data_IF_513244320624
#
_entry.id   IF_513244320624
#
_cell.length_a   1.000
_cell.length_b   1.000
_cell.length_c   1.000
_cell.angle_alpha   90.00
_cell.angle_beta   90.00
_cell.angle_gamma   90.00
#
_symmetry.space_group_name_H-M   'P 1'
#
loop_
_entity.id
_entity.type
_entity.pdbx_description
1 polymer ?
#
# COMPACT_ATOMS: atom_id res chain seq x y z
N UNK A 1 -29.30 -13.67 -57.71
CA UNK A 1 -28.28 -13.22 -56.66
C UNK A 1 -26.78 -14.01 -57.76
N UNK A 2 -26.14 -12.46 -57.67
CA UNK A 2 -24.80 -13.45 -58.43
C UNK A 2 -24.00 -13.70 -57.39
N UNK A 3 -23.25 -15.26 -57.57
CA UNK A 3 -22.99 -15.82 -56.21
C UNK A 3 -21.06 -15.31 -56.40
N UNK A 4 -20.80 -14.54 -55.44
CA UNK A 4 -19.37 -14.19 -55.32
C UNK A 4 -18.47 -15.22 -55.25
N UNK A 5 -17.07 -15.08 -56.50
CA UNK A 5 -16.84 -16.33 -55.73
C UNK A 5 -15.70 -16.45 -54.53
N UNK A 6 -15.55 -17.53 -53.89
CA UNK A 6 -15.19 -17.52 -52.70
C UNK A 6 -14.15 -16.70 -52.45
N UNK A 7 -13.59 -16.02 -50.92
CA UNK A 7 -12.28 -15.25 -50.81
C UNK A 7 -10.87 -16.62 -51.31
N UNK A 8 -9.74 -15.82 -51.35
CA UNK A 8 -8.90 -16.63 -52.05
C UNK A 8 -8.08 -17.71 -51.10
N UNK A 9 -7.53 -18.58 -50.58
CA UNK A 9 -7.47 -19.30 -49.89
C UNK A 9 -5.96 -18.68 -48.79
N UNK A 10 -5.00 -18.37 -49.73
CA UNK A 10 -4.15 -17.25 -48.61
C UNK A 10 -4.78 -16.46 -47.97
N UNK A 11 -6.21 -15.71 -48.45
CA UNK A 11 -6.39 -14.31 -47.34
C UNK A 11 -7.13 -15.28 -46.76
N UNK A 12 -7.99 -16.43 -46.45
CA UNK A 12 -8.69 -17.13 -45.26
C UNK A 12 -7.72 -17.47 -44.00
N UNK A 13 -6.53 -17.78 -44.69
CA UNK A 13 -5.18 -18.69 -43.88
C UNK A 13 -4.60 -17.08 -42.80
N UNK A 14 -4.55 -16.03 -43.48
CA UNK A 14 -4.17 -14.64 -43.29
C UNK A 14 -4.93 -14.31 -41.96
N UNK A 15 -6.27 -14.26 -42.51
CA UNK A 15 -7.30 -13.52 -41.92
C UNK A 15 -7.52 -14.21 -40.19
N UNK A 16 -7.21 -15.96 -40.62
CA UNK A 16 -7.50 -16.82 -39.28
C UNK A 16 -6.03 -16.53 -38.33
N UNK A 17 -4.86 -16.84 -39.21
CA UNK A 17 -3.41 -16.39 -38.39
C UNK A 17 -3.95 -14.76 -37.34
N UNK A 18 -4.43 -13.57 -38.28
CA UNK A 18 -4.63 -12.50 -37.67
C UNK A 18 -5.79 -12.65 -36.11
N UNK A 19 -6.99 -13.27 -36.54
CA UNK A 19 -7.79 -14.04 -35.52
C UNK A 19 -7.23 -14.43 -34.02
N UNK A 20 -5.73 -16.07 -34.67
CA UNK A 20 -5.42 -16.54 -33.72
C UNK A 20 -4.68 -15.93 -32.70
N UNK A 21 -4.09 -15.20 -33.62
CA UNK A 21 -2.70 -13.76 -32.76
C UNK A 21 -3.56 -13.03 -32.09
N UNK A 22 -5.13 -11.92 -32.52
CA UNK A 22 -5.52 -11.55 -31.74
C UNK A 22 -6.02 -12.36 -30.30
N UNK A 23 -6.54 -13.42 -30.69
CA UNK A 23 -7.38 -14.08 -29.72
C UNK A 23 -5.97 -14.33 -27.90
N UNK A 24 -5.04 -15.33 -28.35
CA UNK A 24 -3.82 -14.87 -27.51
C UNK A 24 -3.62 -13.76 -27.09
N UNK A 25 -3.54 -12.90 -27.43
CA UNK A 25 -3.24 -11.16 -27.19
C UNK A 25 -4.30 -10.72 -25.94
N UNK A 26 -5.82 -11.04 -25.88
CA UNK A 26 -6.61 -11.22 -25.26
C UNK A 26 -6.64 -11.89 -23.89
N UNK A 27 -6.29 -13.12 -24.34
CA UNK A 27 -5.84 -14.30 -23.04
C UNK A 27 -4.70 -13.82 -22.35
N UNK A 28 -3.65 -13.23 -23.43
CA UNK A 28 -2.52 -12.83 -22.64
C UNK A 28 -2.75 -11.03 -21.50
N UNK A 29 -3.53 -10.70 -22.28
CA UNK A 29 -3.69 -9.35 -21.15
C UNK A 29 -4.78 -9.71 -20.52
N UNK A 30 -5.78 -10.78 -20.50
CA UNK A 30 -6.84 -10.79 -19.27
C UNK A 30 -6.00 -11.98 -18.32
N UNK A 31 -4.83 -12.56 -18.39
CA UNK A 31 -4.03 -13.19 -17.20
C UNK A 31 -2.97 -11.91 -16.81
N UNK A 32 -2.68 -11.22 -17.44
CA UNK A 32 -2.03 -10.04 -16.75
C UNK A 32 -2.80 -8.98 -16.13
N UNK A 33 -3.93 -8.86 -16.53
CA UNK A 33 -4.87 -8.21 -15.53
C UNK A 33 -5.02 -9.26 -14.03
N UNK A 34 -5.50 -10.35 -14.29
CA UNK A 34 -5.87 -11.11 -12.86
C UNK A 34 -4.67 -11.35 -12.19
N UNK A 35 -3.27 -11.27 -11.99
CA UNK A 35 -2.01 -11.61 -12.02
C UNK A 35 -1.85 -10.36 -11.46
N UNK A 36 -2.30 -9.29 -11.89
CA UNK A 36 -1.77 -8.03 -11.05
C UNK A 36 -3.19 -7.54 -10.02
N UNK A 37 -4.37 -7.96 -10.44
CA UNK A 37 -5.52 -7.91 -9.35
C UNK A 37 -5.15 -9.15 -8.24
N UNK A 38 -4.49 -10.21 -7.97
CA UNK A 38 -4.15 -10.90 -7.43
C UNK A 38 -2.75 -10.73 -6.26
N UNK A 39 -2.10 -9.79 -6.76
CA UNK A 39 -0.86 -9.08 -6.29
C UNK A 39 -1.72 -7.86 -5.65
N UNK A 40 -2.31 -7.33 -6.13
CA UNK A 40 -2.98 -5.79 -5.44
C UNK A 40 -3.83 -6.72 -4.05
N UNK A 41 -4.34 -7.71 -4.50
CA UNK A 41 -5.38 -8.08 -3.01
C UNK A 41 -4.48 -8.32 -2.05
N UNK A 42 -3.36 -9.53 -2.38
CA UNK A 42 -2.21 -9.96 -1.71
C UNK A 42 -1.62 -8.62 -0.84
N UNK A 43 -1.53 -7.52 -1.49
CA UNK A 43 -0.64 -6.70 -0.45
C UNK A 43 -1.91 -6.00 0.11
N UNK A 44 -3.16 -5.69 -0.43
CA UNK A 44 -3.85 -5.31 0.61
C UNK A 44 -4.01 -6.53 2.08
N UNK A 45 -4.55 -7.75 1.44
CA UNK A 45 -4.90 -8.60 2.66
C UNK A 45 -3.40 -8.93 3.91
N UNK A 46 -1.99 -8.67 3.14
CA UNK A 46 -0.75 -8.49 4.21
C UNK A 46 -1.18 -7.40 4.96
N UNK A 47 -1.41 -5.88 4.10
CA UNK A 47 -1.40 -5.06 5.69
C UNK A 47 -2.39 -4.82 6.73
N UNK A 48 -3.55 -5.53 6.32
CA UNK A 48 -5.14 -5.41 6.85
C UNK A 48 -4.55 -6.72 7.93
N UNK A 49 -3.72 -7.74 7.59
CA UNK A 49 -3.01 -8.74 8.78
C UNK A 49 -2.09 -8.02 9.85
N UNK A 50 -0.86 -7.23 9.22
CA UNK A 50 -0.28 -6.63 10.10
C UNK A 50 -0.88 -5.61 10.97
N UNK A 51 -2.18 -4.64 10.54
CA UNK A 51 -2.76 -3.64 11.43
C UNK A 51 -4.03 -4.61 12.48
N UNK A 52 -4.35 -6.18 12.14
CA UNK A 52 -4.71 -6.19 13.19
C UNK A 52 -4.01 -7.05 14.36
N UNK A 53 -2.67 -7.50 13.94
CA UNK A 53 -1.18 -7.69 14.48
C UNK A 53 -1.17 -6.38 15.36
N UNK A 54 -0.91 -5.56 15.15
CA UNK A 54 -0.37 -4.12 15.89
C UNK A 54 -1.53 -3.97 16.78
N UNK A 55 -2.84 -4.14 16.71
CA UNK A 55 -3.64 -4.31 17.57
C UNK A 55 -3.57 -4.87 18.62
N UNK A 56 -3.59 -6.84 18.47
CA UNK A 56 -3.06 -7.25 18.99
C UNK A 56 -2.12 -6.69 20.19
N UNK A 57 -1.00 -6.49 19.68
CA UNK A 57 0.54 -6.64 20.60
C UNK A 57 0.35 -5.23 21.33
N UNK A 58 -0.61 -4.25 20.71
CA UNK A 58 -1.15 -3.05 21.77
C UNK A 58 -1.90 -3.48 22.75
N UNK A 59 -2.87 -4.14 22.60
CA UNK A 59 -3.67 -4.91 23.75
C UNK A 59 -2.65 -5.88 24.45
N UNK A 60 -1.78 -6.67 24.35
CA UNK A 60 -0.72 -7.41 24.94
C UNK A 60 -0.12 -6.12 25.45
N UNK A 61 0.33 -4.92 25.00
CA UNK A 61 1.34 -4.50 26.02
C UNK A 61 0.31 -3.30 26.72
N UNK A 62 -0.90 -3.44 26.93
CA UNK A 62 -1.51 -2.15 27.85
C UNK A 62 -1.77 -3.55 29.03
N UNK A 63 -2.13 -4.54 28.58
CA UNK A 63 -2.08 -5.41 29.94
C UNK A 63 -1.01 -6.14 30.74
N UNK A 64 -0.06 -6.06 29.68
CA UNK A 64 1.67 -6.18 30.49
C UNK A 64 1.58 -5.12 31.51
N UNK A 65 0.89 -3.66 31.02
CA UNK A 65 1.58 -2.56 32.07
C UNK A 65 0.15 -2.56 33.43
N UNK A 66 -0.90 -2.75 32.72
CA UNK A 66 -1.73 -2.89 33.69
C UNK A 66 -1.72 -4.02 34.93
N UNK A 67 -0.98 -5.28 34.93
CA UNK A 67 -0.81 -5.77 35.61
C UNK A 67 0.80 -5.95 36.37
N UNK A 68 1.16 -4.86 35.93
CA UNK A 68 2.48 -4.41 36.54
C UNK A 68 1.82 -3.46 37.80
N UNK A 69 0.98 -2.54 37.53
CA UNK A 69 0.22 -1.64 38.24
C UNK A 69 -0.52 -2.21 39.48
N UNK A 70 -0.98 -3.35 39.35
CA UNK A 70 -1.77 -4.19 39.81
C UNK A 70 -0.89 -4.99 40.88
N UNK A 71 0.33 -5.72 40.62
CA UNK A 71 1.65 -6.22 41.21
C UNK A 71 1.85 -5.00 42.15
N UNK A 72 2.12 -4.07 42.09
CA UNK A 72 2.76 -3.01 42.55
C UNK A 72 1.90 -2.42 43.85
N UNK A 73 0.34 -2.28 43.48
CA UNK A 73 -0.69 -1.84 44.65
C UNK A 73 -0.76 -3.47 45.31
N UNK A 74 -0.89 -4.64 44.76
CA UNK A 74 -0.77 -5.81 46.06
C UNK A 74 0.27 -5.90 47.12
N UNK A 75 1.15 -5.60 46.51
CA UNK A 75 2.61 -5.34 47.76
C UNK A 75 2.44 -4.50 48.73
N UNK A 76 1.85 -3.46 48.54
CA UNK A 76 1.55 -2.15 49.55
C UNK A 76 0.92 -2.65 50.64
N UNK A 77 0.11 -3.81 51.16
CA UNK A 77 -0.82 -4.51 52.09
C UNK A 77 0.59 -4.36 53.73
N UNK A 78 1.93 -4.16 53.52
CA UNK A 78 2.50 -4.11 54.99
C UNK A 78 3.25 -2.93 54.37
N UNK A 79 2.71 -1.71 55.44
CA UNK A 79 3.20 -0.22 55.48
C UNK A 79 4.31 0.07 55.94
N UNK A 80 5.10 0.01 54.49
CA UNK A 80 6.10 0.80 54.30
C UNK A 80 6.39 1.86 53.52
N UNK A 81 6.36 3.38 53.47
CA UNK A 81 6.48 4.00 52.86
C UNK A 81 8.47 4.04 52.37
N UNK A 82 8.27 3.53 50.82
CA UNK A 82 9.36 3.57 49.90
C UNK A 82 9.03 4.90 48.77
N UNK A 83 10.03 5.31 48.63
CA UNK A 83 9.80 6.86 48.00
C UNK A 83 9.69 6.24 46.60
N UNK A 84 8.91 7.29 45.80
CA UNK A 84 8.68 7.07 44.73
C UNK A 84 9.88 7.74 43.81
N UNK A 85 11.24 7.24 43.59
CA UNK A 85 12.30 7.34 42.24
C UNK A 85 11.27 7.76 41.14
N UNK A 86 11.10 9.37 41.07
CA UNK A 86 10.94 9.83 39.96
C UNK A 86 11.46 9.66 39.07
N UNK A 87 11.54 7.94 38.06
CA UNK A 87 11.86 8.14 37.18
C UNK A 87 10.87 8.59 36.03
N UNK A 88 11.74 9.55 35.33
CA UNK A 88 10.93 10.66 34.79
C UNK A 88 10.25 9.79 33.38
N UNK A 89 9.03 10.24 32.85
CA UNK A 89 8.01 10.28 31.93
C UNK A 89 9.09 10.61 30.71
N UNK A 90 10.19 9.82 30.14
CA UNK A 90 10.47 10.15 29.10
C UNK A 90 9.69 10.09 28.25
N UNK A 91 8.57 11.30 27.62
CA UNK A 91 7.90 11.66 26.63
C UNK A 91 8.86 12.18 25.86
N UNK A 92 8.89 10.72 24.77
CA UNK A 92 9.94 11.39 23.78
C UNK A 92 9.01 12.14 23.10
N UNK A 93 9.40 13.62 22.73
CA UNK A 93 8.67 14.52 21.50
C UNK A 93 8.19 13.40 20.82
N UNK A 94 6.88 13.47 20.18
CA UNK A 94 6.99 13.34 18.87
C UNK A 94 6.77 14.64 17.93
N UNK A 95 8.18 13.92 17.26
CA UNK A 95 8.55 14.85 16.43
C UNK A 95 7.59 15.37 15.22
N UNK A 96 6.97 16.59 15.33
CA UNK A 96 5.90 17.11 15.14
C UNK A 96 6.20 17.95 13.23
N UNK A 97 7.44 17.04 13.32
CA UNK A 97 7.81 18.05 11.65
C UNK A 97 8.52 16.50 11.25
N UNK A 98 6.96 16.41 10.55
CA UNK A 98 7.46 15.76 8.60
C UNK A 98 5.92 15.18 8.05
N UNK A 99 5.14 16.49 8.37
CA UNK A 99 4.01 16.12 7.69
C UNK A 99 4.36 16.45 5.89
N UNK A 100 4.54 15.11 5.84
CA UNK A 100 4.36 14.71 4.29
C UNK A 100 3.12 14.54 3.76
N UNK A 101 2.41 15.61 3.22
CA UNK A 101 1.24 15.57 2.46
C UNK A 101 1.58 14.93 1.50
N UNK A 102 1.50 13.45 1.57
CA UNK A 102 1.29 11.68 1.21
C UNK A 102 -0.75 11.83 1.21
N UNK A 103 -1.05 12.73 0.28
CA UNK A 103 -2.60 12.78 -0.13
C UNK A 103 -2.77 11.23 -0.23
N UNK A 104 -3.61 11.13 1.74
CA UNK A 104 -4.14 9.80 1.88
C UNK A 104 -5.45 9.66 1.57
N UNK A 105 -5.42 9.30 0.27
CA UNK A 105 -7.18 8.82 -0.27
C UNK A 105 -7.59 8.37 0.54
N UNK A 106 -8.63 8.68 1.73
CA UNK A 106 -8.90 8.30 2.99
C UNK A 106 -9.90 7.36 1.77
N UNK A 107 -10.01 5.72 1.88
CA UNK A 107 -10.58 4.96 1.15
C UNK A 107 -11.60 4.05 1.97
N UNK A 108 -12.79 5.28 2.08
CA UNK A 108 -13.97 5.02 2.56
C UNK A 108 -14.50 3.84 2.02
N UNK A 109 -14.08 2.54 1.91
CA UNK A 109 -14.76 0.78 1.72
C UNK A 109 -15.66 0.83 2.27
N UNK A 110 -17.11 0.73 2.40
CA UNK A 110 -17.88 0.04 3.39
C UNK A 110 -17.25 -1.34 2.95
N UNK A 111 -17.48 -2.35 3.77
CA UNK A 111 -17.50 -3.50 3.54
C UNK A 111 -18.59 -4.37 3.86
N UNK A 112 -19.57 -4.04 2.72
CA UNK A 112 -20.58 -5.51 2.80
C UNK A 112 -21.36 -5.08 1.26
N UNK A 113 -21.78 -6.76 0.63
CA UNK A 113 -22.04 -6.92 -0.01
C UNK A 113 -22.17 -6.70 -1.52
N UNK A 114 -22.43 -8.30 -2.19
CA UNK A 114 -23.02 -8.26 -3.68
C UNK A 114 -22.02 -8.78 -4.86
N UNK A 115 -21.80 -9.78 -5.23
CA UNK A 115 -21.99 -9.87 -6.97
C UNK A 115 -21.39 -9.76 -7.97
N UNK A 116 -20.44 -10.45 -8.31
CA UNK A 116 -19.21 -10.73 -9.56
C UNK A 116 -20.36 -10.35 -10.68
N UNK A 117 -20.70 -8.67 -11.01
CA UNK A 117 -21.27 -8.40 -12.43
C UNK A 117 -19.73 -7.59 -12.83
N UNK A 118 -19.34 -8.08 -13.92
CA UNK A 118 -18.24 -6.99 -14.77
C UNK A 118 -19.23 -6.13 -15.35
N UNK A 119 -19.19 -4.90 -14.29
CA UNK A 119 -19.74 -3.47 -14.77
C UNK A 119 -18.41 -3.04 -14.30
N UNK A 120 -17.50 -2.59 -15.86
CA UNK A 120 -16.53 -1.38 -15.50
C UNK A 120 -16.92 -0.23 -14.78
N UNK A 121 -16.74 -0.41 -13.55
CA UNK A 121 -17.33 0.59 -12.63
C UNK A 121 -15.91 2.09 -13.21
N UNK A 122 -17.07 2.79 -14.76
CA UNK A 122 -16.42 3.96 -14.23
C UNK A 122 -16.16 5.19 -13.38
N UNK A 123 -15.18 5.02 -12.70
CA UNK A 123 -14.66 5.82 -11.41
C UNK A 123 -15.50 7.33 -11.42
N UNK A 124 -16.22 7.09 -11.43
CA UNK A 124 -16.62 8.45 -11.57
C UNK A 124 -16.06 9.70 -9.59
N UNK A 125 -14.88 10.06 -10.15
CA UNK A 125 -15.04 10.70 -9.34
C UNK A 125 -15.55 12.08 -8.57
N UNK A 126 -17.27 11.71 -7.95
CA UNK A 126 -17.83 12.57 -7.21
C UNK A 126 -16.66 13.40 -5.95
N UNK A 127 -16.66 14.02 -6.35
CA UNK A 127 -15.67 15.23 -4.87
C UNK A 127 -16.97 15.84 -5.11
N UNK A 128 -18.02 14.97 -4.18
CA UNK A 128 -18.49 15.71 -3.00
C UNK A 128 -17.45 17.02 -2.13
N UNK A 129 -17.31 18.34 -2.02
CA UNK A 129 -18.43 19.24 -2.43
C UNK A 129 -18.68 20.04 -1.59
N UNK A 130 -17.48 20.66 -1.03
CA UNK A 130 -16.98 22.10 -0.23
C UNK A 130 -17.32 23.11 -1.11
N UNK A 131 -17.93 24.12 -1.76
CA UNK A 131 -18.27 25.24 -2.36
C UNK A 131 -17.37 25.89 -2.74
N UNK A 132 -17.16 25.68 -4.00
CA UNK A 132 -16.52 26.91 -5.04
C UNK A 132 -17.23 27.31 -6.17
N UNK A 133 -18.12 28.17 -6.53
CA UNK A 133 -18.33 28.66 -7.82
C UNK A 133 -17.69 28.03 -8.89
N UNK A 134 -18.68 28.30 -9.80
CA UNK A 134 -18.31 28.17 -11.34
C UNK A 134 -17.56 29.07 -11.71
N UNK A 135 -16.41 28.24 -12.03
CA UNK A 135 -15.41 28.41 -13.09
C UNK A 135 -15.18 27.06 -14.28
N UNK A 136 -15.73 27.25 -15.19
CA UNK A 136 -15.90 25.93 -16.47
C UNK A 136 -13.96 25.52 -16.76
N UNK A 137 -13.58 24.46 -16.00
CA UNK A 137 -12.26 24.02 -16.33
C UNK A 137 -11.93 23.76 -17.36
N UNK A 138 -11.38 24.26 -18.12
CA UNK A 138 -10.46 24.07 -19.17
C UNK A 138 -9.29 23.08 -18.69
N UNK A 139 -8.95 21.98 -19.06
CA UNK A 139 -7.66 21.36 -18.73
C UNK A 139 -7.21 21.28 -20.10
N UNK A 140 -6.87 22.75 -20.47
CA UNK A 140 -6.18 22.89 -21.17
C UNK A 140 -4.60 23.23 -21.00
N UNK A 141 -3.73 21.85 -21.06
CA UNK A 141 -2.21 22.59 -20.69
C UNK A 141 -1.73 23.20 -21.36
N UNK A 142 -0.96 24.58 -20.88
CA UNK A 142 -0.99 26.10 -21.69
C UNK A 142 0.88 25.53 -22.23
N UNK A 143 1.05 24.64 -23.14
CA UNK A 143 2.50 24.75 -23.83
C UNK A 143 2.08 26.09 -24.56
N UNK A 144 3.14 26.94 -24.11
CA UNK A 144 2.89 28.19 -25.01
C UNK A 144 2.02 28.96 -25.77
N UNK A 145 0.83 28.88 -24.82
CA UNK A 145 -0.56 29.58 -25.55
C UNK A 145 -1.66 29.00 -26.78
N UNK A 146 -0.77 27.25 -26.54
CA UNK A 146 -1.77 27.06 -27.89
C UNK A 146 -3.30 25.86 -27.37
N UNK A 147 -3.80 26.54 -27.31
CA UNK A 147 -4.92 25.83 -26.85
C UNK A 147 -5.70 24.20 -27.72
N UNK A 148 -5.62 23.10 -27.54
CA UNK A 148 -6.56 22.07 -28.63
C UNK A 148 -7.51 21.70 -28.41
N UNK A 149 -8.78 21.54 -29.13
CA UNK A 149 -9.72 21.21 -28.55
C UNK A 149 -10.17 19.90 -29.38
N UNK A 150 -9.78 18.34 -28.89
CA UNK A 150 -9.84 17.16 -29.75
C UNK A 150 -11.02 17.18 -30.25
N UNK A 151 -12.02 17.52 -29.61
CA UNK A 151 -13.27 17.09 -30.02
C UNK A 151 -14.26 18.06 -31.21
N UNK A 152 -13.38 18.93 -30.96
CA UNK A 152 -13.79 19.76 -31.96
C UNK A 152 -13.46 20.15 -33.40
N UNK A 153 -12.05 19.58 -33.18
CA UNK A 153 -11.08 19.46 -34.21
C UNK A 153 -10.10 20.53 -34.93
N UNK A 154 -10.15 21.90 -34.00
CA UNK A 154 -9.65 23.13 -34.04
C UNK A 154 -8.94 23.30 -33.17
N UNK A 155 -7.57 24.20 -33.43
CA UNK A 155 -6.49 24.93 -32.60
C UNK A 155 -6.59 26.19 -32.24
N UNK A 156 -6.28 26.92 -31.09
CA UNK A 156 -6.29 28.56 -30.87
C UNK A 156 -5.17 28.91 -31.10
N UNK A 157 -4.77 29.36 -31.82
CA UNK A 157 -3.40 30.23 -32.00
C UNK A 157 -2.98 31.23 -30.71
N UNK A 158 -2.37 31.74 -30.47
CA UNK A 158 -1.73 33.07 -29.53
C UNK A 158 -2.55 33.94 -29.52
N UNK A 159 -2.87 34.42 -30.97
CA UNK A 159 -3.98 35.18 -31.76
C UNK A 159 -5.51 35.28 -31.33
N UNK A 160 -5.47 34.45 -31.09
CA UNK A 160 -6.84 34.31 -30.98
C UNK A 160 -7.70 33.51 -32.27
N UNK A 161 -6.77 33.16 -33.23
CA UNK A 161 -7.55 33.13 -34.27
C UNK A 161 -7.50 31.69 -34.28
N UNK A 162 -8.71 30.85 -35.22
CA UNK A 162 -9.27 29.66 -35.08
C UNK A 162 -8.74 28.71 -36.21
N UNK A 163 -7.99 27.62 -36.31
CA UNK A 163 -7.65 27.06 -37.21
C UNK A 163 -8.12 25.76 -37.24
N UNK A 164 -8.98 25.02 -38.41
CA UNK A 164 -9.66 23.79 -38.63
C UNK A 164 -8.47 22.61 -38.69
N UNK A 165 -8.20 21.60 -37.84
CA UNK A 165 -7.04 20.40 -38.16
C UNK A 165 -7.80 19.52 -39.08
N UNK A 166 -6.17 19.39 -39.91
CA UNK A 166 -6.71 18.22 -41.06
C UNK A 166 -7.28 16.91 -40.38
N UNK A 167 -7.91 16.12 -40.72
CA UNK A 167 -8.30 14.64 -40.53
C UNK A 167 -6.97 14.09 -40.01
N UNK A 168 -5.87 14.03 -40.84
CA UNK A 168 -4.43 13.48 -40.58
C UNK A 168 -4.03 14.25 -39.07
N UNK A 169 -4.02 15.48 -39.08
CA UNK A 169 -3.20 15.89 -37.33
C UNK A 169 -4.26 15.75 -36.40
N UNK A 170 -5.57 15.29 -36.69
CA UNK A 170 -6.53 15.57 -35.66
C UNK A 170 -6.29 13.81 -35.05
N UNK A 171 -6.12 12.78 -35.77
CA UNK A 171 -5.58 11.51 -35.87
C UNK A 171 -4.27 11.57 -35.00
N UNK A 172 -3.47 11.83 -35.56
CA UNK A 172 -2.10 11.93 -34.38
C UNK A 172 -1.93 12.77 -33.49
N UNK A 173 -3.20 13.84 -33.12
CA UNK A 173 -3.54 14.41 -31.72
C UNK A 173 -3.97 13.15 -30.60
N UNK A 174 -5.08 12.65 -31.78
CA UNK A 174 -5.87 12.29 -30.60
C UNK A 174 -4.73 10.28 -29.94
N UNK A 175 -4.20 9.77 -31.75
CA UNK A 175 -3.05 8.82 -31.10
C UNK A 175 -2.31 9.00 -29.67
N UNK A 176 -2.21 10.47 -29.78
CA UNK A 176 -0.89 11.39 -29.14
C UNK A 176 -1.43 11.23 -27.30
N UNK A 177 -2.33 11.94 -27.53
CA UNK A 177 -2.64 12.00 -25.91
C UNK A 177 -3.57 10.49 -25.57
N UNK A 178 -3.66 9.73 -26.54
CA UNK A 178 -3.92 8.30 -25.90
C UNK A 178 -2.60 7.45 -25.31
N UNK A 179 -1.68 8.00 -26.04
CA UNK A 179 -0.11 7.42 -25.64
C UNK A 179 0.05 7.56 -24.15
N UNK A 180 -0.36 9.52 -23.72
CA UNK A 180 -0.20 9.97 -22.66
C UNK A 180 -0.99 9.75 -21.62
N UNK A 181 -1.94 9.76 -21.91
CA UNK A 181 -3.27 8.88 -20.90
C UNK A 181 -3.10 7.36 -20.88
N UNK A 182 -2.57 6.62 -21.56
CA UNK A 182 -2.03 5.16 -20.83
C UNK A 182 -0.81 5.10 -20.10
N UNK A 183 0.26 6.34 -20.50
CA UNK A 183 1.23 6.85 -19.51
C UNK A 183 1.33 6.98 -18.43
N UNK A 184 0.30 8.43 -18.31
CA UNK A 184 -0.03 8.71 -17.02
C UNK A 184 -0.94 7.36 -15.97
N UNK A 185 -2.08 6.52 -16.86
CA UNK A 185 -2.32 5.57 -15.93
C UNK A 185 -1.62 4.75 -15.38
N UNK A 186 -0.65 4.22 -15.74
CA UNK A 186 0.55 3.64 -15.33
C UNK A 186 1.83 4.03 -14.51
N UNK A 187 2.00 5.11 -14.69
CA UNK A 187 2.55 5.92 -13.87
C UNK A 187 1.49 5.80 -12.37
N UNK A 188 0.81 6.71 -12.57
CA UNK A 188 -0.87 6.25 -11.16
C UNK A 188 -0.56 5.10 -10.46
N UNK A 189 -0.85 3.81 -11.42
CA UNK A 189 -1.08 2.68 -10.78
C UNK A 189 0.47 1.95 -10.09
N UNK A 190 1.51 2.38 -10.54
CA UNK A 190 3.03 2.45 -10.31
C UNK A 190 3.14 3.03 -9.01
N UNK A 191 2.61 4.41 -8.94
CA UNK A 191 2.81 5.47 -7.58
C UNK A 191 1.74 4.20 -6.42
N UNK A 192 0.94 4.14 -6.78
CA UNK A 192 -0.46 3.35 -5.95
C UNK A 192 0.33 2.12 -5.75
N UNK A 193 0.95 0.94 -6.48
CA UNK A 193 1.45 -0.18 -5.65
C UNK A 193 2.91 0.00 -4.63
N UNK A 194 3.89 0.87 -5.74
CA UNK A 194 4.57 1.16 -4.62
C UNK A 194 4.23 1.65 -3.02
N UNK A 195 3.45 2.56 -3.15
CA UNK A 195 3.19 3.04 -2.25
C UNK A 195 2.29 2.37 -1.28
N UNK A 196 1.42 0.83 -1.47
CA UNK A 196 1.31 -0.07 -0.73
C UNK A 196 2.21 -0.82 0.01
N UNK A 197 3.14 -1.17 -1.16
CA UNK A 197 4.23 -1.82 -0.73
C UNK A 197 5.36 -0.98 0.37
N UNK A 198 5.33 0.06 0.46
CA UNK A 198 6.00 0.86 1.36
C UNK A 198 5.10 0.29 2.85
N UNK A 199 3.48 0.83 2.38
CA UNK A 199 2.81 0.80 4.07
C UNK A 199 3.51 -0.90 4.56
N UNK A 200 3.48 -1.69 4.03
CA UNK A 200 3.63 -2.98 4.56
C UNK A 200 4.89 -2.82 5.04
N UNK A 201 5.83 -2.72 4.54
CA UNK A 201 7.20 -2.37 5.21
C UNK A 201 7.29 -1.43 6.17
N UNK A 202 6.67 -0.44 6.45
CA UNK A 202 6.32 0.10 7.47
C UNK A 202 5.60 -0.39 8.76
N UNK A 203 4.42 -1.29 8.40
CA UNK A 203 3.59 -1.92 9.65
C UNK A 203 4.76 -3.37 9.87
N UNK A 204 5.39 -3.22 9.36
CA UNK A 204 5.94 -4.83 9.42
C UNK A 204 7.44 -4.47 10.33
N UNK A 205 7.50 -3.00 10.03
CA UNK A 205 8.92 -2.59 11.17
C UNK A 205 8.27 -2.55 12.01
N UNK A 206 6.96 -1.46 12.27
CA UNK A 206 6.42 -1.10 13.41
C UNK A 206 5.84 -2.57 15.01
N UNK A 207 5.74 -3.36 13.68
CA UNK A 207 4.97 -4.81 14.31
C UNK A 207 6.25 -5.20 15.04
N UNK A 208 7.70 -5.32 14.56
CA UNK A 208 8.90 -5.63 14.94
C UNK A 208 9.23 -5.21 16.33
N UNK A 209 8.83 -3.71 16.38
CA UNK A 209 9.20 -2.89 17.49
C UNK A 209 8.33 -3.12 18.70
N UNK A 210 6.86 -3.36 17.99
CA UNK A 210 6.11 -3.62 19.36
C UNK A 210 6.61 -5.03 19.81
N UNK A 211 7.12 -6.40 19.25
CA UNK A 211 6.99 -7.30 19.71
C UNK A 211 8.08 -7.37 20.71
N UNK A 212 9.38 -6.52 19.86
CA UNK A 212 10.15 -6.14 20.77
C UNK A 212 10.16 -5.67 22.21
N UNK A 213 9.40 -4.73 22.33
CA UNK A 213 9.04 -4.23 23.65
C UNK A 213 8.08 -4.96 24.71
N UNK A 214 6.86 -5.62 23.66
CA UNK A 214 6.61 -6.73 24.58
C UNK A 214 8.08 -7.65 25.25
N UNK A 215 8.77 -8.12 24.61
CA UNK A 215 9.59 -9.23 24.88
C UNK A 215 10.12 -8.70 26.14
N UNK A 216 10.80 -7.40 25.79
CA UNK A 216 11.56 -6.66 26.51
C UNK A 216 10.65 -6.86 27.78
N UNK A 217 9.47 -6.37 27.94
CA UNK A 217 8.35 -6.26 29.13
C UNK A 217 8.27 -7.52 29.50
N UNK A 218 7.88 -8.24 29.07
CA UNK A 218 7.66 -9.73 29.28
C UNK A 218 8.70 -10.46 30.07
N UNK A 219 10.44 -9.98 29.81
CA UNK A 219 11.28 -11.08 30.22
C UNK A 219 11.61 -9.82 31.78
N UNK A 220 11.50 -8.61 31.69
CA UNK A 220 11.67 -8.15 32.82
C UNK A 220 10.92 -8.31 34.16
N UNK A 221 9.90 -8.78 34.13
CA UNK A 221 8.46 -8.66 34.61
C UNK A 221 8.12 -10.50 35.26
N UNK A 222 8.14 -11.49 34.03
CA UNK A 222 8.30 -12.97 34.65
C UNK A 222 9.26 -13.18 34.56
N UNK A 223 9.27 -14.38 35.01
CA UNK A 223 10.46 -15.71 34.96
C UNK A 223 10.33 -16.66 33.55
N UNK A 224 11.28 -16.88 33.10
CA UNK A 224 11.61 -16.84 31.78
C UNK A 224 10.70 -18.19 30.56
N UNK A 225 10.52 -19.62 32.21
CA UNK A 225 9.72 -20.49 31.94
C UNK A 225 7.87 -19.77 31.63
N UNK A 226 7.46 -18.79 31.89
CA UNK A 226 6.40 -18.34 31.82
C UNK A 226 5.64 -17.67 30.52
N UNK A 227 7.14 -16.68 29.70
CA UNK A 227 7.06 -16.11 28.80
C UNK A 227 6.19 -16.65 27.97
N UNK A 228 6.51 -18.17 27.36
CA UNK A 228 5.58 -18.55 26.31
C UNK A 228 4.04 -18.78 26.44
N UNK A 229 4.28 -19.42 27.78
CA UNK A 229 2.59 -19.58 28.43
C UNK A 229 1.68 -17.81 28.21
N UNK A 230 2.37 -16.96 29.07
CA UNK A 230 1.72 -16.09 28.25
C UNK A 230 1.56 -15.12 27.39
N UNK A 231 2.65 -15.14 26.33
CA UNK A 231 2.67 -14.40 25.08
C UNK A 231 1.26 -15.79 24.40
N UNK A 232 1.30 -16.96 24.52
CA UNK A 232 0.47 -18.09 24.46
C UNK A 232 -0.87 -17.47 24.28
N UNK A 233 -1.49 -16.70 25.67
CA UNK A 233 -2.39 -16.41 25.98
C UNK A 233 -2.89 -14.92 25.56
N UNK A 234 -1.82 -13.98 24.99
CA UNK A 234 -1.82 -13.01 24.47
C UNK A 234 -2.52 -12.97 23.14
N UNK A 235 -2.82 -13.95 22.80
CA UNK A 235 -2.24 -14.21 21.26
C UNK A 235 -1.22 -14.03 20.33
N UNK A 236 0.44 -13.66 20.85
CA UNK A 236 0.77 -13.81 20.39
C UNK A 236 2.15 -14.55 20.39
N UNK A 237 2.32 -14.73 19.01
CA UNK A 237 3.20 -15.63 18.42
C UNK A 237 4.69 -15.81 18.79
N UNK A 238 5.05 -16.66 19.92
CA UNK A 238 6.45 -16.25 20.62
C UNK A 238 7.25 -16.83 19.41
N UNK A 239 8.05 -16.21 18.55
CA UNK A 239 8.63 -16.27 17.84
C UNK A 239 10.26 -16.83 18.58
N UNK A 240 10.44 -18.45 17.55
CA UNK A 240 11.62 -19.66 18.31
C UNK A 240 12.93 -18.52 18.19
N UNK A 241 12.99 -17.56 17.71
CA UNK A 241 14.06 -16.93 17.92
C UNK A 241 14.28 -16.28 19.27
N UNK A 242 13.14 -16.05 20.15
CA UNK A 242 13.20 -16.01 21.38
C UNK A 242 14.31 -16.72 22.35
N UNK A 243 14.34 -18.06 22.31
CA UNK A 243 15.07 -18.83 23.19
C UNK A 243 16.66 -18.90 22.56
N UNK A 244 16.90 -18.74 21.77
CA UNK A 244 18.22 -18.64 21.25
C UNK A 244 19.63 -17.60 21.65
N UNK A 245 18.67 -16.21 21.67
CA UNK A 245 20.04 -15.35 22.14
C UNK A 245 20.68 -14.87 23.78
N UNK A 246 19.85 -15.96 24.59
CA UNK A 246 20.21 -15.52 26.15
C UNK A 246 21.40 -16.63 26.26
N UNK A 247 22.54 -17.20 25.06
CA UNK A 247 23.64 -17.60 25.56
C UNK A 247 24.42 -16.27 26.11
N UNK A 248 24.44 -16.29 26.88
CA UNK A 248 25.62 -15.47 27.97
C UNK A 248 26.71 -15.06 27.24
N UNK A 249 27.29 -13.97 26.74
CA UNK A 249 28.48 -13.17 26.91
C UNK A 249 29.15 -14.23 27.80
N UNK A 250 29.88 -15.52 27.97
CA UNK A 250 30.37 -16.29 29.17
C UNK A 250 31.99 -15.58 28.38
N UNK A 251 32.35 -14.67 29.06
CA UNK A 251 33.37 -14.31 29.53
C UNK A 251 35.04 -15.23 28.95
N UNK A 252 35.47 -14.79 27.76
CA UNK A 252 37.10 -13.85 27.97
C UNK A 252 37.51 -15.50 28.75
N UNK A 253 37.92 -16.12 28.18
CA UNK A 253 38.96 -17.34 28.03
C UNK A 253 39.69 -16.48 26.75
N UNK A 254 41.10 -15.65 26.87
CA UNK A 254 41.88 -16.87 26.99
C UNK A 254 42.94 -17.02 26.24
N UNK A 255 43.02 -16.61 24.98
CA UNK A 255 43.99 -16.85 24.08
C UNK A 255 45.19 -16.47 24.48
N UNK A 256 45.84 -17.63 25.59
CA UNK A 256 46.88 -17.54 25.31
C UNK A 256 47.83 -17.80 24.87
N UNK A 257 48.87 -16.77 24.93
CA UNK A 257 50.57 -16.84 24.07
C UNK A 257 51.13 -18.56 24.45
N UNK A 258 50.90 -19.22 23.49
CA UNK A 258 52.40 -20.55 23.16
C UNK A 258 52.26 -20.73 21.73
N UNK A 259 52.94 -20.29 21.05
CA UNK A 259 54.82 -20.61 21.24
C UNK A 259 55.57 -21.80 20.04
N UNK A 260 56.59 -21.13 19.30
CA UNK A 260 57.19 -21.61 18.39
C UNK A 260 56.90 -21.97 16.77
#
# INVERSE_FOLDING_TARGET
AVDAPPPPAWLRTTLFLLWCSRERNREHARRTRLRKKAQLQALRGRANELEQEAALLDQALLECRIAQVLALMGRTGEVGLFPMSSHGYCHSPVSEDEAYDVGLVQFCGSPDSTDCSEDEGVMHNTVSGGGLSHVAGEGSAKVQGQTVNWKEGFLVEPDGTRRSLTREELDALRRERNRMHAKMTRDRKKVMVAGMEENVCRLEKDNSARREELSRTLAAHLPSNLIPTVAGRLGVSVFASWTTDLRVDGRGEGEGEAGL
#
